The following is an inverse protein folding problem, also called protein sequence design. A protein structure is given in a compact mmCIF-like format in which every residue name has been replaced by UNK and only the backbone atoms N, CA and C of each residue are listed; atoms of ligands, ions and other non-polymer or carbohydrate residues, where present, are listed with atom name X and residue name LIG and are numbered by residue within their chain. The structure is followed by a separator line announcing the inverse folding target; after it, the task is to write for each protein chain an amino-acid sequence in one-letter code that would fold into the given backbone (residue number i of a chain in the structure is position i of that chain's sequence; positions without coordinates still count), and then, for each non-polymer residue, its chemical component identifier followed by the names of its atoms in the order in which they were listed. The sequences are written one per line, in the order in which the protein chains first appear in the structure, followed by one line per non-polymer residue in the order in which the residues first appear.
data_IF_302342409008
#
_entry.id   IF_302342409008
#
_cell.length_a   1.000
_cell.length_b   1.000
_cell.length_c   1.000
_cell.angle_alpha   90.00
_cell.angle_beta   90.00
_cell.angle_gamma   90.00
#
_symmetry.space_group_name_H-M   'P 1'
#
loop_
_entity.id
_entity.type
_entity.pdbx_description
1 polymer ?
#
# COMPACT_ATOMS: atom_id res chain seq x y z
N UNK A 1 -19.09 3.42 -17.85
CA UNK A 1 -19.41 3.10 -18.95
C UNK A 1 -18.15 3.49 -19.88
N UNK A 2 -17.78 2.68 -20.68
CA UNK A 2 -16.56 3.20 -21.69
C UNK A 2 -16.59 3.34 -22.88
N UNK A 3 -18.46 2.94 -23.68
CA UNK A 3 -18.60 3.61 -24.53
C UNK A 3 -19.37 4.69 -24.54
N UNK A 4 -19.80 5.48 -23.35
CA UNK A 4 -20.76 5.76 -23.23
C UNK A 4 -20.05 7.41 -22.21
N UNK A 5 -19.04 6.70 -21.48
CA UNK A 5 -18.64 7.84 -20.31
C UNK A 5 -19.53 7.87 -19.11
N UNK A 6 -20.86 7.25 -18.72
CA UNK A 6 -21.39 7.28 -17.73
C UNK A 6 -21.13 6.47 -16.29
N UNK A 7 -21.10 6.94 -15.45
CA UNK A 7 -20.76 6.72 -14.17
C UNK A 7 -21.42 5.26 -13.85
N UNK A 8 -21.62 3.88 -13.93
CA UNK A 8 -21.97 2.74 -13.56
C UNK A 8 -22.72 2.77 -12.06
N UNK A 9 -21.07 2.77 -11.05
CA UNK A 9 -21.40 2.59 -9.87
C UNK A 9 -20.47 3.63 -9.00
N UNK A 10 -20.39 3.95 -7.99
CA UNK A 10 -18.77 4.32 -7.64
C UNK A 10 -19.11 3.88 -5.35
N UNK A 11 -18.09 3.65 -5.16
CA UNK A 11 -17.76 3.44 -3.62
C UNK A 11 -16.86 4.31 -3.02
N UNK A 12 -16.93 4.79 -2.12
CA UNK A 12 -16.24 5.88 -1.33
C UNK A 12 -15.47 5.41 0.05
N UNK A 13 -14.42 4.57 -0.26
CA UNK A 13 -13.37 4.40 0.89
C UNK A 13 -13.35 5.22 1.98
N UNK A 14 -13.67 6.26 1.81
CA UNK A 14 -13.05 7.32 3.80
C UNK A 14 -14.00 8.49 3.59
N UNK A 15 -15.72 8.32 3.78
CA UNK A 15 -16.19 9.52 3.81
C UNK A 15 -15.51 10.65 4.59
N UNK A 16 -15.53 11.47 4.39
CA UNK A 16 -15.66 12.81 5.54
C UNK A 16 -13.95 12.80 5.72
N UNK A 17 -12.44 12.52 4.46
CA UNK A 17 -11.71 12.30 5.22
C UNK A 17 -10.84 13.53 5.75
N UNK A 18 -10.55 13.34 7.13
CA UNK A 18 -9.88 14.49 7.53
C UNK A 18 -8.03 14.20 7.62
N UNK A 19 -7.36 13.28 7.08
CA UNK A 19 -6.39 12.82 7.26
C UNK A 19 -5.36 12.34 6.13
N UNK A 20 -5.95 12.90 5.03
CA UNK A 20 -5.34 12.77 3.72
C UNK A 20 -5.19 11.26 3.80
N UNK A 21 -6.17 10.18 3.71
CA UNK A 21 -6.17 8.54 3.30
C UNK A 21 -7.20 8.08 2.02
N UNK A 22 -6.66 9.16 0.70
CA UNK A 22 -7.35 8.99 -0.07
C UNK A 22 -7.29 7.43 -1.05
N UNK A 23 -7.72 6.85 -2.07
CA UNK A 23 -7.96 6.15 -2.44
C UNK A 23 -7.59 6.48 -4.19
N UNK A 24 -6.15 6.27 -4.06
CA UNK A 24 -6.24 6.73 -5.60
C UNK A 24 -5.53 6.13 -6.17
N UNK A 25 -5.14 4.84 -6.46
CA UNK A 25 -4.11 3.93 -6.48
C UNK A 25 -4.78 3.10 -7.47
N UNK A 26 -4.41 2.14 -8.13
CA UNK A 26 -4.82 0.83 -9.00
C UNK A 26 -5.77 0.07 -7.95
N UNK A 27 -6.93 -0.47 -8.56
CA UNK A 27 -7.17 -1.66 -7.86
C UNK A 27 -7.13 -2.87 -8.51
N UNK A 28 -7.06 -4.25 -7.99
CA UNK A 28 -6.78 -5.61 -8.85
C UNK A 28 -8.56 -6.29 -9.28
N UNK A 29 -8.47 -6.37 -10.60
CA UNK A 29 -9.66 -6.82 -11.13
C UNK A 29 -9.35 -8.45 -10.88
N UNK A 30 -10.02 -9.51 -10.40
CA UNK A 30 -10.10 -10.95 -10.35
C UNK A 30 -11.10 -11.59 -10.13
N UNK A 31 -11.15 -12.78 -10.30
CA UNK A 31 -11.89 -13.85 -10.34
C UNK A 31 -12.10 -14.32 -9.15
N UNK A 32 -13.32 -14.43 -8.57
CA UNK A 32 -13.31 -15.10 -6.56
C UNK A 32 -14.35 -15.84 -6.81
N UNK A 33 -13.72 -16.89 -5.58
CA UNK A 33 -15.13 -17.91 -5.21
C UNK A 33 -15.56 -17.72 -3.39
N UNK A 34 -16.44 -16.54 -3.56
CA UNK A 34 -16.82 -16.66 -2.12
C UNK A 34 -18.18 -16.97 -1.81
N UNK A 35 -18.77 -17.87 -0.71
CA UNK A 35 -19.64 -18.45 -0.21
C UNK A 35 -19.91 -19.26 -1.13
N UNK A 36 -19.41 -20.09 -2.22
CA UNK A 36 -19.73 -21.53 -3.10
C UNK A 36 -20.01 -20.37 -4.30
N UNK A 37 -19.88 -18.93 -4.20
CA UNK A 37 -20.51 -18.27 -5.61
C UNK A 37 -19.15 -17.55 -6.38
N UNK A 38 -18.93 -17.78 -7.96
CA UNK A 38 -18.05 -17.13 -8.48
C UNK A 38 -18.62 -15.77 -8.50
N UNK A 39 -17.71 -14.30 -7.96
CA UNK A 39 -17.88 -13.13 -8.32
C UNK A 39 -16.29 -12.44 -9.03
N UNK A 40 -16.93 -11.62 -9.79
CA UNK A 40 -15.71 -10.63 -10.45
C UNK A 40 -15.62 -9.87 -9.44
N UNK A 41 -14.69 -10.14 -8.73
CA UNK A 41 -14.26 -9.29 -8.06
C UNK A 41 -13.41 -7.77 -8.39
N UNK A 42 -13.36 -6.87 -7.65
CA UNK A 42 -12.28 -5.87 -7.40
C UNK A 42 -11.89 -5.82 -6.36
N UNK A 43 -10.17 -5.68 -6.03
CA UNK A 43 -9.88 -5.74 -4.85
C UNK A 43 -9.10 -4.00 -4.72
N UNK A 44 -9.55 -2.89 -3.77
CA UNK A 44 -8.87 -1.91 -3.72
C UNK A 44 -8.05 -1.72 -2.21
N UNK A 45 -7.17 -1.53 -2.37
CA UNK A 45 -6.13 -1.64 -1.18
C UNK A 45 -5.39 -0.25 -1.25
N UNK A 46 -5.75 0.94 -0.18
CA UNK A 46 -5.54 1.80 -0.05
C UNK A 46 -4.60 2.57 0.93
N UNK A 47 -4.45 3.43 1.10
CA UNK A 47 -4.47 4.16 2.30
C UNK A 47 -4.32 3.90 3.84
N UNK A 48 -6.10 3.56 4.08
CA UNK A 48 -6.57 3.59 5.00
C UNK A 48 -5.81 1.99 5.81
N UNK A 49 -5.22 1.22 5.34
CA UNK A 49 -4.72 -0.22 5.98
C UNK A 49 -6.00 -1.18 6.06
N UNK A 50 -7.27 -1.10 5.06
CA UNK A 50 -7.52 -2.41 4.82
C UNK A 50 -7.60 -2.53 3.45
N UNK A 51 -8.07 -3.88 3.21
CA UNK A 51 -8.50 -4.51 1.81
C UNK A 51 -9.97 -4.33 1.51
N UNK A 52 -10.33 -3.66 0.56
CA UNK A 52 -11.91 -4.32 0.35
C UNK A 52 -12.34 -4.90 -0.86
N UNK A 53 -13.40 -5.36 -1.13
CA UNK A 53 -13.36 -6.53 -1.81
C UNK A 53 -14.53 -6.33 -2.81
N UNK A 54 -15.05 -5.74 -3.72
CA UNK A 54 -16.01 -5.45 -4.17
C UNK A 54 -16.77 -6.26 -5.80
N UNK A 55 -17.46 -6.54 -5.69
CA UNK A 55 -18.48 -6.65 -6.72
C UNK A 55 -17.97 -5.73 -8.21
N UNK A 56 -17.31 -6.34 -8.96
CA UNK A 56 -16.33 -4.79 -10.31
C UNK A 56 -18.08 -4.80 -11.12
N UNK A 57 -18.93 -5.86 -11.48
CA UNK A 57 -20.03 -5.19 -12.02
C UNK A 57 -21.16 -3.89 -11.31
N UNK A 58 -21.23 -4.36 -9.90
CA UNK A 58 -22.31 -3.37 -9.51
C UNK A 58 -21.68 -2.24 -8.57
N UNK A 59 -20.73 -2.47 -8.14
CA UNK A 59 -19.84 -1.97 -7.20
C UNK A 59 -20.19 -2.54 -5.28
N UNK A 60 -21.29 -3.34 -5.07
CA UNK A 60 -21.68 -4.03 -4.23
C UNK A 60 -20.48 -4.47 -3.35
N UNK A 61 -20.15 -3.91 -2.15
CA UNK A 61 -19.50 -4.62 -0.72
C UNK A 61 -19.34 -5.95 -0.47
N UNK A 62 -18.62 -6.46 -1.42
CA UNK A 62 -18.73 -8.36 -0.75
C UNK A 62 -17.83 -8.52 0.63
N UNK A 63 -16.42 -8.05 1.21
CA UNK A 63 -15.77 -8.08 2.14
C UNK A 63 -14.83 -6.85 2.15
N UNK A 64 -14.22 -6.44 3.61
CA UNK A 64 -13.08 -5.89 4.00
C UNK A 64 -12.15 -6.72 4.83
N UNK A 65 -10.98 -6.67 5.01
CA UNK A 65 -10.04 -6.81 5.57
C UNK A 65 -8.62 -6.45 5.91
N UNK A 66 -7.86 -6.48 7.32
CA UNK A 66 -6.99 -5.72 7.73
C UNK A 66 -5.98 -5.82 6.69
N UNK A 67 -5.70 -5.09 6.19
CA UNK A 67 -4.32 -4.96 5.66
C UNK A 67 -2.52 -4.23 6.41
N UNK A 68 -3.01 -3.28 6.91
CA UNK A 68 -1.97 -2.53 7.87
C UNK A 68 -2.68 -2.43 9.43
N UNK A 69 -1.92 -1.38 9.84
CA UNK A 69 -2.15 -1.35 11.26
C UNK A 69 -3.26 0.15 11.07
N UNK A 70 -3.96 0.03 11.61
CA UNK A 70 -5.58 1.15 11.47
C UNK A 70 -6.16 1.57 12.44
N UNK A 71 -5.94 2.75 13.07
CA UNK A 71 -7.06 3.10 14.14
C UNK A 71 -8.39 3.98 14.17
N UNK A 72 -8.34 4.36 12.72
CA UNK A 72 -9.12 5.31 12.07
C UNK A 72 -10.96 4.59 11.88
N UNK A 73 -10.50 3.44 11.01
CA UNK A 73 -11.87 2.29 10.47
C UNK A 73 -11.93 1.39 11.81
N UNK A 74 -13.08 1.36 12.79
CA UNK A 74 -13.34 0.06 13.90
C UNK A 74 -13.94 -0.80 13.07
N UNK A 75 -14.87 -0.69 12.08
CA UNK A 75 -15.02 -1.95 11.27
C UNK A 75 -15.91 -1.67 10.21
N UNK A 76 -16.95 -2.40 9.25
CA UNK A 76 -17.56 -1.78 8.42
C UNK A 76 -19.03 -2.73 8.25
N UNK A 77 -20.08 -1.80 8.34
CA UNK A 77 -21.46 -1.86 7.94
C UNK A 77 -21.78 -2.95 6.48
N UNK A 78 -22.72 -3.97 6.88
CA UNK A 78 -23.12 -4.79 5.39
C UNK A 78 -23.24 -4.16 4.23
N UNK A 79 -23.57 -2.88 4.05
CA UNK A 79 -23.67 -1.97 2.90
C UNK A 79 -21.55 -1.56 2.37
N UNK A 80 -20.83 -1.50 3.57
CA UNK A 80 -19.77 -1.45 3.11
C UNK A 80 -19.09 -0.09 3.54
N UNK A 81 -19.84 0.74 4.68
CA UNK A 81 -19.73 1.82 4.82
C UNK A 81 -18.61 1.90 6.01
N UNK A 82 -17.69 2.30 5.95
CA UNK A 82 -16.83 1.94 7.10
C UNK A 82 -16.93 2.44 8.49
N UNK A 83 -16.76 1.69 9.40
CA UNK A 83 -17.08 2.91 10.97
C UNK A 83 -16.35 3.37 11.16
N UNK A 84 -16.20 4.71 11.28
CA UNK A 84 -15.33 5.72 11.98
C UNK A 84 -14.85 5.52 13.02
N UNK A 85 -13.66 5.84 13.68
CA UNK A 85 -13.38 6.10 15.37
C UNK A 85 -13.53 7.55 15.80
N UNK A 86 -14.76 7.71 16.15
CA UNK A 86 -15.02 9.10 16.65
C UNK A 86 -14.35 9.85 17.07
N UNK A 87 -13.45 9.62 18.18
CA UNK A 87 -12.35 10.31 18.72
C UNK A 87 -11.42 10.71 18.06
N UNK A 88 -11.21 10.22 16.78
CA UNK A 88 -10.43 11.31 15.61
C UNK A 88 -11.16 11.80 14.95
N UNK A 89 -12.15 12.18 14.64
CA UNK A 89 -13.38 13.17 13.70
C UNK A 89 -12.87 14.61 14.53
N UNK A 90 -12.04 15.17 13.89
CA UNK A 90 -11.61 16.81 14.44
C UNK A 90 -13.01 17.59 14.25
N UNK A 91 -13.33 18.66 15.33
CA UNK A 91 -14.28 19.67 15.69
C UNK A 91 -13.75 20.93 15.17
N UNK A 92 -14.76 21.95 14.49
CA UNK A 92 -14.19 23.58 14.27
C UNK A 92 -13.24 23.84 15.73
N UNK A 93 -13.67 23.71 17.10
CA UNK A 93 -12.82 23.77 18.30
C UNK A 93 -11.83 23.29 18.49
N UNK A 94 -11.65 22.36 17.39
CA UNK A 94 -10.22 21.18 17.53
C UNK A 94 -9.11 22.09 16.53
N UNK A 95 -9.66 23.03 15.81
CA UNK A 95 -8.61 23.96 14.81
C UNK A 95 -7.80 24.97 15.55
N UNK A 96 -6.97 25.44 15.59
CA UNK A 96 -5.89 26.51 16.08
C UNK A 96 -5.67 26.37 17.69
N UNK A 97 -6.09 24.62 18.17
CA UNK A 97 -5.72 24.14 19.62
C UNK A 97 -4.37 23.48 19.93
N UNK A 98 -4.01 23.14 21.13
CA UNK A 98 -3.09 22.38 21.50
C UNK A 98 -3.59 20.97 21.26
N UNK A 99 -4.73 20.59 20.98
CA UNK A 99 -5.10 19.31 20.79
C UNK A 99 -4.00 18.50 19.61
N UNK A 100 -3.95 17.31 19.73
CA UNK A 100 -3.21 16.24 19.25
C UNK A 100 -4.12 14.98 18.89
N UNK A 101 -3.84 14.70 17.69
CA UNK A 101 -5.09 13.31 17.55
C UNK A 101 -3.72 12.44 16.85
N UNK A 102 -3.70 11.18 17.68
CA UNK A 102 -3.02 9.96 17.30
C UNK A 102 -3.38 9.11 16.03
N UNK A 103 -3.18 9.65 14.87
CA UNK A 103 -3.36 9.02 14.10
C UNK A 103 -2.90 7.74 13.45
N UNK A 104 -3.32 6.58 13.03
CA UNK A 104 -2.97 5.60 12.15
C UNK A 104 -3.76 5.29 11.42
N UNK A 105 -3.49 4.74 10.17
CA UNK A 105 -2.03 5.14 9.19
C UNK A 105 -1.14 6.75 9.51
N UNK A 106 -0.21 6.84 9.00
CA UNK A 106 -0.11 7.94 8.73
C UNK A 106 -0.53 8.27 7.18
N UNK A 107 -0.28 9.85 6.62
CA UNK A 107 -0.85 10.45 5.54
C UNK A 107 -0.19 9.63 4.07
N UNK A 108 0.79 9.19 4.37
CA UNK A 108 1.00 8.15 3.36
C UNK A 108 0.63 7.00 3.41
N UNK A 109 -0.31 6.63 4.18
CA UNK A 109 -1.16 5.13 4.55
C UNK A 109 0.10 3.64 4.44
N UNK A 110 -0.76 2.79 4.70
CA UNK A 110 -0.24 1.27 4.87
C UNK A 110 0.22 0.94 3.00
N UNK A 111 -0.40 1.66 2.30
CA UNK A 111 -0.17 1.81 1.29
C UNK A 111 -0.23 3.04 0.15
N UNK A 112 0.74 2.72 -0.61
CA UNK A 112 0.90 4.68 -1.32
C UNK A 112 1.09 3.98 -2.85
N UNK A 113 2.16 4.52 -3.85
CA UNK A 113 2.25 4.56 -4.79
C UNK A 113 2.70 2.74 -5.22
N UNK A 114 2.83 1.93 -4.48
CA UNK A 114 3.19 0.61 -4.85
C UNK A 114 2.06 -0.32 -4.67
N UNK A 115 2.38 -0.93 -6.47
CA UNK A 115 1.13 -1.95 -6.37
C UNK A 115 1.25 -2.84 -6.15
N UNK A 116 0.20 -3.70 -6.14
CA UNK A 116 0.02 -5.32 -5.48
C UNK A 116 0.47 -6.24 -6.46
N UNK A 117 -0.09 -7.02 -6.55
CA UNK A 117 -0.22 -8.15 -6.92
C UNK A 117 -1.01 -9.22 -6.55
N UNK A 118 -1.49 -10.24 -7.82
CA UNK A 118 -2.10 -11.56 -7.42
C UNK A 118 -1.38 -12.44 -8.63
N UNK A 119 -1.50 -13.90 -8.26
CA UNK A 119 -1.42 -15.12 -8.56
C UNK A 119 -2.57 -15.68 -8.15
N UNK A 120 -3.53 -16.42 -9.38
CA UNK A 120 -4.13 -17.12 -9.75
C UNK A 120 -3.90 -18.22 -9.45
N UNK A 121 -2.68 -18.73 -9.56
CA UNK A 121 -2.07 -19.98 -8.96
C UNK A 121 -2.12 -20.57 -7.80
N UNK A 122 -1.88 -19.62 -7.03
CA UNK A 122 -1.61 -19.94 -5.63
C UNK A 122 -3.27 -18.99 -4.92
N UNK A 123 -3.82 -18.17 -5.21
CA UNK A 123 -5.10 -17.71 -4.94
C UNK A 123 -4.43 -16.38 -4.11
N UNK A 124 -3.29 -15.81 -3.99
CA UNK A 124 -2.74 -14.97 -3.17
C UNK A 124 -2.90 -13.44 -3.45
N UNK A 125 -2.78 -12.76 -3.32
CA UNK A 125 -2.61 -11.34 -2.91
C UNK A 125 -1.37 -10.73 -2.65
N UNK A 126 -0.48 -10.35 -2.95
CA UNK A 126 0.72 -9.62 -2.55
C UNK A 126 0.55 -7.80 -2.70
N UNK A 127 1.13 -7.75 -1.02
CA UNK A 127 1.64 -6.22 -1.22
C UNK A 127 2.78 -5.92 -0.37
N UNK A 128 3.44 -4.90 -0.97
CA UNK A 128 4.32 -4.13 0.23
C UNK A 128 3.28 -3.29 1.22
N UNK A 129 3.56 -3.32 2.65
CA UNK A 129 2.76 -2.30 3.72
C UNK A 129 3.84 -1.82 4.60
N UNK A 130 3.24 -0.10 4.76
CA UNK A 130 4.48 0.49 5.91
C UNK A 130 3.17 0.93 7.22
N UNK A 131 3.65 -0.24 8.00
CA UNK A 131 2.76 0.52 9.41
C UNK A 131 3.54 1.82 9.95
N UNK A 132 2.86 3.14 10.15
CA UNK A 132 3.37 4.02 10.51
C UNK A 132 1.99 5.15 11.18
N UNK A 133 2.09 6.05 11.97
CA UNK A 133 1.33 6.26 12.66
C UNK A 133 1.63 8.34 12.70
N UNK A 134 0.76 9.13 12.74
CA UNK A 134 1.19 10.83 12.80
C UNK A 134 0.24 10.92 14.07
N UNK A 135 1.10 12.16 14.86
CA UNK A 135 0.61 13.10 14.88
C UNK A 135 0.40 13.63 14.63
N UNK A 136 -1.34 14.33 15.06
CA UNK A 136 -1.82 15.56 13.73
C UNK A 136 -2.57 16.91 14.73
N UNK A 137 -2.46 17.81 14.19
CA UNK A 137 -3.24 19.34 14.83
C UNK A 137 -3.80 19.81 13.14
N UNK A 138 -4.91 20.41 14.08
CA UNK A 138 -5.71 20.82 12.56
C UNK A 138 -5.38 22.55 13.15
N UNK A 139 -4.91 22.94 11.86
CA UNK A 139 -4.41 24.74 12.02
C UNK A 139 -5.24 25.39 10.53
N UNK A 140 -6.10 26.96 10.79
CA UNK A 140 -6.14 27.75 10.22
C UNK A 140 -5.42 27.98 9.00
N UNK A 141 -5.56 27.99 7.44
CA UNK A 141 -4.24 28.21 6.76
C UNK A 141 -5.32 29.18 5.87
N UNK A 142 -4.76 30.07 5.35
CA UNK A 142 -4.69 30.81 3.99
C UNK A 142 -4.96 30.18 2.62
N UNK A 143 -5.87 30.42 2.35
CA UNK A 143 -5.48 29.50 0.53
C UNK A 143 -4.55 30.52 0.16
N UNK A 144 -3.56 30.01 -0.78
CA UNK A 144 -2.19 30.99 -1.53
C UNK A 144 -2.36 30.21 -3.04
N UNK A 145 -2.96 30.94 -4.04
CA UNK A 145 -2.40 30.01 -5.50
C UNK A 145 -0.64 29.20 -5.72
N UNK A 146 -0.70 27.63 -5.88
CA UNK A 146 0.04 27.68 -6.25
C UNK A 146 1.27 27.09 -4.56
N UNK A 147 0.87 27.41 -3.97
CA UNK A 147 1.06 27.22 -2.65
C UNK A 147 0.31 25.09 -1.98
N UNK A 148 1.08 24.49 -1.22
CA UNK A 148 0.38 23.50 -0.95
C UNK A 148 -0.65 24.01 0.26
N UNK A 149 -2.12 23.51 0.50
CA UNK A 149 -2.86 23.99 1.24
C UNK A 149 -3.28 22.25 2.15
N UNK A 150 -3.66 22.57 3.22
CA UNK A 150 -3.66 21.36 4.23
C UNK A 150 -4.58 21.56 5.32
N UNK A 151 -4.50 22.12 6.01
CA UNK A 151 -5.27 22.62 7.29
C UNK A 151 -4.36 22.16 8.47
N UNK A 152 -3.74 21.36 8.29
CA UNK A 152 -3.02 20.35 9.36
C UNK A 152 -1.37 20.53 9.45
N UNK A 153 -1.04 20.41 10.73
CA UNK A 153 0.18 19.99 11.05
C UNK A 153 1.07 18.42 11.20
N UNK A 154 1.67 17.98 10.77
CA UNK A 154 1.87 16.31 11.20
C UNK A 154 3.47 16.24 11.25
N UNK A 155 3.19 14.67 12.42
CA UNK A 155 4.38 14.35 12.85
C UNK A 155 4.45 12.90 12.55
N UNK A 156 5.54 12.07 11.53
CA UNK A 156 5.16 10.80 11.59
C UNK A 156 5.84 10.26 13.35
N UNK A 157 5.23 9.28 13.35
CA UNK A 157 5.56 8.51 14.29
C UNK A 157 5.68 6.67 13.92
N UNK A 158 6.04 5.95 15.08
CA UNK A 158 6.56 4.60 14.86
C UNK A 158 4.79 3.91 15.50
N UNK A 159 4.06 2.90 14.90
CA UNK A 159 3.09 2.13 15.74
C UNK A 159 3.48 1.93 17.28
N UNK A 160 2.60 1.80 18.14
CA UNK A 160 3.02 1.60 19.19
C UNK A 160 2.90 -0.03 19.60
N UNK A 161 4.22 -0.05 20.34
CA UNK A 161 4.81 -1.65 20.30
C UNK A 161 5.37 -2.53 18.84
N UNK A 162 5.44 -1.96 17.60
CA UNK A 162 6.20 -2.29 16.28
C UNK A 162 7.47 -2.27 16.28
N UNK A 163 8.60 -2.97 15.98
CA UNK A 163 9.82 -2.14 15.96
C UNK A 163 10.06 -2.43 14.69
N UNK A 164 9.26 -2.55 13.44
CA UNK A 164 9.16 -2.29 11.94
C UNK A 164 8.17 -1.52 11.56
N UNK A 165 8.39 -1.23 10.57
CA UNK A 165 7.48 -0.30 9.21
C UNK A 165 6.95 -0.84 8.22
N UNK A 166 8.19 -1.97 7.18
CA UNK A 166 7.35 -2.05 6.27
C UNK A 166 7.64 -3.88 6.35
N UNK A 167 6.17 -4.24 5.74
CA UNK A 167 6.28 -5.81 5.84
C UNK A 167 6.08 -5.68 4.43
N UNK A 168 6.25 -6.97 3.61
CA UNK A 168 5.78 -7.62 2.56
C UNK A 168 4.75 -8.89 2.84
N UNK A 169 3.91 -9.09 2.22
CA UNK A 169 2.26 -9.93 3.10
C UNK A 169 1.51 -10.32 2.16
N UNK A 170 1.62 -11.82 1.97
CA UNK A 170 0.74 -12.56 0.81
C UNK A 170 -1.10 -12.38 1.83
N UNK A 171 -2.29 -12.03 1.52
CA UNK A 171 -3.30 -12.45 1.92
C UNK A 171 -4.06 -13.41 0.34
N UNK A 172 -4.68 -13.99 1.57
CA UNK A 172 -6.24 -14.61 0.71
C UNK A 172 -7.02 -13.73 0.74
N UNK A 173 -7.89 -13.24 -0.36
CA UNK A 173 -8.65 -12.17 -0.69
C UNK A 173 -9.96 -12.83 -0.24
N UNK A 174 -10.47 -13.90 -0.31
CA UNK A 174 -11.15 -14.74 0.13
C UNK A 174 -11.67 -15.01 1.28
N UNK A 175 -10.84 -15.69 1.64
CA UNK A 175 -10.98 -15.67 3.94
C UNK A 175 -10.24 -14.28 4.36
N UNK A 176 -9.67 -13.34 3.83
CA UNK A 176 -9.08 -12.24 4.59
C UNK A 176 -7.81 -12.07 5.41
N UNK A 177 -7.56 -13.64 4.93
CA UNK A 177 -6.67 -13.92 5.89
C UNK A 177 -4.66 -13.79 5.48
N UNK A 178 -4.22 -13.33 6.25
CA UNK A 178 -2.70 -13.70 5.77
C UNK A 178 -2.22 -14.48 5.86
N UNK A 179 -1.97 -15.21 4.78
CA UNK A 179 -1.31 -16.35 4.41
C UNK A 179 0.40 -16.97 5.14
N UNK A 180 0.82 -15.49 4.69
CA UNK A 180 2.72 -15.46 5.31
C UNK A 180 2.54 -13.94 5.23
N UNK A 181 4.13 -13.28 6.03
CA UNK A 181 4.40 -12.33 6.29
C UNK A 181 5.87 -12.26 6.42
N UNK A 182 6.65 -11.54 5.58
CA UNK A 182 8.20 -11.13 5.33
C UNK A 182 8.55 -9.48 6.15
N UNK A 183 8.86 -9.53 7.45
CA UNK A 183 8.86 -8.32 7.96
C UNK A 183 10.43 -7.89 7.72
N UNK A 184 10.65 -6.75 7.38
CA UNK A 184 12.15 -6.31 7.14
C UNK A 184 12.52 -5.66 8.12
N UNK A 185 13.54 -6.05 8.41
CA UNK A 185 14.26 -6.08 9.65
C UNK A 185 14.73 -4.34 9.37
N UNK A 186 15.19 -3.74 10.32
CA UNK A 186 15.28 -2.72 10.87
C UNK A 186 14.40 -1.12 10.61
N UNK A 187 13.35 -1.29 9.97
CA UNK A 187 12.08 -0.20 10.27
C UNK A 187 12.34 0.18 8.88
N UNK A 188 12.73 -0.51 8.09
CA UNK A 188 12.64 -0.02 6.06
C UNK A 188 11.45 -0.38 5.57
N UNK A 189 11.12 0.87 5.01
CA UNK A 189 9.75 1.28 4.23
C UNK A 189 10.07 0.16 3.36
N UNK A 190 8.79 -0.68 2.68
CA UNK A 190 8.36 -0.79 1.33
C UNK A 190 8.51 0.05 0.72
N UNK A 191 8.91 -0.50 -0.78
CA UNK A 191 8.71 1.03 -1.88
C UNK A 191 8.43 0.66 -3.18
N UNK A 192 9.00 -0.81 -3.35
CA UNK A 192 8.22 -1.07 -5.00
C UNK A 192 7.19 -1.76 -4.90
N UNK A 193 6.64 -1.92 -6.26
CA UNK A 193 5.25 -2.42 -6.55
C UNK A 193 5.58 -3.95 -6.24
N UNK A 194 4.48 -4.71 -6.24
CA UNK A 194 4.56 -6.24 -5.65
C UNK A 194 4.78 -6.47 -7.15
N UNK A 195 5.53 -8.11 -7.50
CA UNK A 195 5.14 -8.77 -9.18
C UNK A 195 5.05 -10.04 -8.85
N UNK A 196 3.75 -10.87 -9.02
CA UNK A 196 3.75 -11.98 -8.73
C UNK A 196 4.03 -13.08 -10.20
N UNK A 197 4.75 -14.05 -10.76
CA UNK A 197 5.28 -14.29 -11.75
C UNK A 197 4.33 -15.60 -11.83
N UNK A 198 4.17 -16.65 -12.56
CA UNK A 198 4.02 -18.17 -13.16
C UNK A 198 4.69 -18.77 -12.92
N UNK A 199 5.74 -18.81 -12.25
CA UNK A 199 6.60 -19.96 -12.16
C UNK A 199 6.98 -19.71 -10.27
N UNK A 200 5.61 -19.20 -9.51
CA UNK A 200 5.71 -18.87 -8.20
C UNK A 200 6.78 -17.85 -7.36
N UNK A 201 7.17 -16.86 -7.83
CA UNK A 201 7.70 -16.06 -7.43
C UNK A 201 7.03 -15.02 -7.35
N UNK A 202 7.65 -14.01 -5.78
CA UNK A 202 7.02 -12.83 -6.22
C UNK A 202 7.94 -11.81 -5.95
N UNK A 203 8.48 -11.09 -7.06
CA UNK A 203 9.45 -9.79 -6.39
C UNK A 203 8.75 -8.56 -5.41
N UNK A 204 9.56 -8.00 -4.74
CA UNK A 204 9.28 -6.28 -4.19
C UNK A 204 10.62 -6.14 -3.84
N UNK A 205 10.72 -4.46 -3.27
CA UNK A 205 11.83 -4.08 -2.86
C UNK A 205 11.66 -2.94 -1.81
N UNK A 206 12.76 -2.55 -0.82
CA UNK A 206 12.23 -1.62 -0.07
C UNK A 206 13.04 -0.20 -0.04
N UNK A 207 13.54 0.45 0.51
CA UNK A 207 13.83 1.70 0.20
C UNK A 207 15.17 1.94 1.04
N UNK A 208 15.81 0.27 1.53
CA UNK A 208 17.71 0.59 1.54
C UNK A 208 18.17 -0.31 0.50
N UNK A 209 17.37 0.07 -0.77
CA UNK A 209 17.95 -0.94 -2.07
C UNK A 209 18.09 -1.85 -2.57
N UNK A 210 17.25 -2.50 -1.52
CA UNK A 210 17.21 -4.15 -1.96
C UNK A 210 15.84 -4.72 -2.97
N UNK A 211 16.18 -5.27 -3.57
CA UNK A 211 15.06 -5.59 -4.44
C UNK A 211 15.45 -7.61 -4.07
N UNK A 212 14.33 -7.80 -4.02
CA UNK A 212 14.19 -9.25 -3.31
C UNK A 212 12.91 -10.21 -3.89
N UNK A 213 13.43 -11.68 -3.72
CA UNK A 213 12.44 -12.23 -4.67
C UNK A 213 11.73 -13.53 -3.54
N UNK A 214 10.54 -14.21 -3.43
CA UNK A 214 10.24 -14.84 -2.54
C UNK A 214 9.67 -15.64 -2.97
N UNK A 215 9.63 -17.20 -2.23
CA UNK A 215 8.71 -17.81 -2.53
C UNK A 215 6.99 -17.23 -3.10
N UNK A 216 6.05 -18.01 -3.68
CA UNK A 216 4.85 -17.09 -3.59
C UNK A 216 4.15 -17.77 -2.34
N UNK A 217 3.97 -19.19 -2.45
CA UNK A 217 3.47 -19.59 -1.42
C UNK A 217 3.78 -19.43 -0.05
N UNK A 218 4.75 -19.57 0.32
CA UNK A 218 5.85 -19.50 1.61
C UNK A 218 6.12 -18.36 2.18
N UNK A 219 6.40 -17.44 1.26
CA UNK A 219 7.34 -16.31 1.50
C UNK A 219 8.63 -16.24 2.02
N UNK A 220 9.18 -17.43 2.04
CA UNK A 220 10.90 -17.69 1.93
C UNK A 220 11.46 -16.79 0.78
N UNK A 221 12.52 -16.07 0.95
CA UNK A 221 13.21 -15.77 0.58
C UNK A 221 14.66 -16.25 -0.21
N UNK A 222 14.05 -16.40 -1.90
CA UNK A 222 14.48 -17.01 -2.65
C UNK A 222 16.48 -16.06 -3.06
N UNK A 223 15.99 -15.12 -3.25
CA UNK A 223 17.15 -14.53 -3.43
C UNK A 223 16.84 -12.92 -3.19
N UNK A 224 17.93 -11.95 -3.23
CA UNK A 224 18.30 -10.76 -2.96
C UNK A 224 19.33 -10.33 -3.59
N UNK A 225 19.31 -9.05 -3.90
CA UNK A 225 20.56 -7.50 -4.59
C UNK A 225 20.22 -6.80 -3.98
N UNK A 226 20.80 -6.06 -4.04
CA UNK A 226 20.92 -4.14 -3.79
C UNK A 226 21.18 -3.11 -4.55
N UNK A 227 20.52 -2.30 -5.13
CA UNK A 227 20.56 -1.89 -6.20
C UNK A 227 21.37 0.01 -5.99
N UNK A 228 21.65 1.01 -6.79
CA UNK A 228 22.28 2.19 -7.01
C UNK A 228 21.42 2.98 -5.55
N UNK A 229 19.71 2.63 -5.57
CA UNK A 229 18.99 3.73 -4.96
C UNK A 229 17.64 2.78 -4.63
N UNK A 230 17.17 3.74 -3.86
CA UNK A 230 15.73 2.97 -3.05
C UNK A 230 14.80 2.55 -4.68
N UNK A 231 14.15 1.37 -4.41
CA UNK A 231 13.28 0.90 -5.32
C UNK A 231 11.78 1.42 -5.40
N UNK A 232 11.76 2.52 -6.29
CA UNK A 232 10.10 2.85 -5.85
C UNK A 232 9.26 2.37 -7.45
N UNK A 233 9.90 1.97 -8.59
CA UNK A 233 9.75 1.35 -9.67
C UNK A 233 8.76 0.26 -9.59
N UNK A 234 8.26 -0.50 -10.55
CA UNK A 234 7.39 -1.53 -10.40
C UNK A 234 8.30 -2.42 -11.43
N UNK A 235 8.81 -3.29 -11.16
CA UNK A 235 9.11 -4.87 -11.41
C UNK A 235 8.40 -5.19 -12.87
N UNK A 236 9.12 -5.46 -13.80
CA UNK A 236 7.98 -5.92 -14.87
C UNK A 236 9.80 -7.33 -14.98
N UNK A 237 8.80 -8.46 -15.59
CA UNK A 237 9.45 -9.59 -16.77
C UNK A 237 8.88 -9.44 -17.84
N UNK A 238 9.37 -10.12 -18.53
CA UNK A 238 9.46 -10.22 -20.41
C UNK A 238 10.21 -11.33 -20.42
N UNK A 239 10.04 -12.10 -21.98
CA UNK A 239 10.83 -12.58 -22.65
C UNK A 239 11.33 -12.31 -24.09
N UNK A 240 13.03 -12.28 -24.27
CA UNK A 240 13.46 -12.13 -25.51
C UNK A 240 14.01 -13.30 -25.73
N UNK A 241 14.24 -14.16 -27.07
CA UNK A 241 14.30 -15.19 -27.65
C UNK A 241 14.48 -16.31 -26.37
N UNK A 242 13.37 -16.50 -26.20
CA UNK A 242 13.61 -17.73 -25.07
C UNK A 242 13.97 -17.50 -23.71
N UNK A 243 14.45 -16.39 -23.26
CA UNK A 243 15.36 -15.73 -22.30
C UNK A 243 14.28 -14.85 -21.34
N UNK A 244 14.06 -15.41 -20.07
CA UNK A 244 13.51 -14.19 -19.49
C UNK A 244 14.16 -13.24 -18.61
N UNK A 245 13.62 -11.97 -18.79
CA UNK A 245 14.56 -11.35 -17.97
C UNK A 245 13.52 -10.26 -17.02
N UNK A 246 13.95 -9.83 -16.20
CA UNK A 246 13.18 -8.74 -14.53
C UNK A 246 13.72 -7.47 -15.25
N UNK A 247 12.94 -6.52 -15.31
CA UNK A 247 13.42 -5.35 -15.08
C UNK A 247 12.67 -4.25 -14.29
N UNK A 248 13.46 -3.57 -13.49
CA UNK A 248 13.04 -2.90 -12.33
C UNK A 248 13.69 -1.27 -12.23
N UNK A 249 13.15 -0.43 -11.95
CA UNK A 249 13.73 1.28 -11.91
C UNK A 249 14.32 1.11 -10.52
N UNK A 250 15.30 2.12 -10.39
CA UNK A 250 16.07 2.09 -9.18
C UNK A 250 16.61 3.64 -9.04
N UNK A 251 16.56 4.25 -7.89
CA UNK A 251 17.08 5.80 -7.59
C UNK A 251 15.88 6.55 -7.68
N UNK A 252 16.55 7.69 -7.33
CA UNK A 252 15.68 9.14 -6.91
C UNK A 252 15.09 9.16 -5.77
N UNK A 253 13.97 10.33 -5.32
CA UNK A 253 13.71 9.96 -3.98
C UNK A 253 12.49 10.43 -4.42
N UNK A 254 11.37 9.76 -3.30
CA UNK A 254 9.97 9.41 -3.14
C UNK A 254 9.92 10.37 -1.63
N UNK A 255 8.74 11.39 -1.45
CA UNK A 255 8.53 12.19 -0.51
C UNK A 255 8.11 11.18 0.65
N UNK A 256 8.01 9.63 0.71
CA UNK A 256 7.72 8.71 1.47
C UNK A 256 8.99 8.52 2.18
N UNK A 257 9.58 7.59 1.50
CA UNK A 257 11.09 7.77 1.78
C UNK A 257 12.05 8.40 2.64
N UNK A 258 11.39 9.70 2.40
CA UNK A 258 12.31 10.47 3.44
C UNK A 258 11.65 10.63 5.17
N UNK A 259 10.01 10.37 5.11
CA UNK A 259 9.39 10.37 6.11
C UNK A 259 9.81 9.30 7.27
N UNK A 260 9.88 8.26 6.66
CA UNK A 260 10.48 7.11 6.60
C UNK A 260 11.98 7.35 7.35
N UNK A 261 12.79 7.91 7.07
CA UNK A 261 14.21 7.81 7.13
C UNK A 261 14.84 8.18 8.68
N UNK A 262 13.85 8.59 9.34
CA UNK A 262 14.38 9.05 10.60
C UNK A 262 14.33 7.86 11.50
N UNK A 263 13.22 6.59 11.18
CA UNK A 263 13.17 5.79 12.05
C UNK A 263 13.90 4.63 11.78
N UNK A 264 14.43 4.78 10.21
CA UNK A 264 15.81 3.73 9.54
C UNK A 264 16.92 4.65 9.64
N UNK A 265 17.81 3.72 10.29
CA UNK A 265 19.58 4.27 10.72
C UNK A 265 20.19 4.10 9.39
N UNK A 266 18.98 3.84 8.17
CA UNK A 266 19.85 3.79 6.65
C UNK A 266 19.56 5.16 5.79
N UNK A 267 20.99 5.53 5.53
CA UNK A 267 20.78 6.73 4.68
C UNK A 267 20.51 6.22 3.13
N UNK A 268 19.79 6.73 2.66
CA UNK A 268 19.22 6.46 1.54
C UNK A 268 20.14 7.30 0.45
N UNK A 269 20.74 6.81 -0.65
CA UNK A 269 22.02 7.33 -1.64
C UNK A 269 20.96 8.90 -2.27
N UNK A 270 21.27 9.43 -2.54
CA UNK A 270 20.99 10.69 -3.12
C UNK A 270 21.44 9.91 -5.30
N UNK A 271 20.49 9.47 -5.69
CA UNK A 271 21.36 8.44 -6.91
C UNK A 271 20.62 9.12 -8.14
N UNK A 272 21.12 9.30 -9.25
CA UNK A 272 20.62 8.82 -10.64
C UNK A 272 19.16 7.51 -11.15
N UNK A 273 18.59 8.12 -11.52
CA UNK A 273 17.57 6.98 -11.75
C UNK A 273 18.43 5.83 -13.03
N UNK A 274 18.06 4.62 -12.43
CA UNK A 274 18.79 3.76 -13.20
C UNK A 274 17.91 2.25 -13.53
N UNK A 275 17.70 2.12 -14.57
CA UNK A 275 17.11 0.94 -15.22
C UNK A 275 17.87 -0.17 -15.30
N UNK A 276 17.52 -1.29 -13.78
CA UNK A 276 17.96 -2.49 -13.83
C UNK A 276 17.53 -3.37 -14.51
N UNK A 277 18.64 -4.12 -15.48
CA UNK A 277 17.58 -5.74 -16.27
C UNK A 277 18.54 -7.00 -16.05
N UNK A 278 18.01 -7.58 -15.14
CA UNK A 278 18.54 -9.05 -15.11
C UNK A 278 18.03 -10.27 -15.41
N UNK A 279 18.67 -11.26 -15.88
CA UNK A 279 18.55 -12.35 -16.70
C UNK A 279 18.56 -13.89 -15.56
N UNK A 280 17.58 -14.90 -15.52
CA UNK A 280 18.12 -15.99 -15.26
C UNK A 280 19.26 -16.50 -16.22
N UNK A 281 19.93 -17.37 -15.28
CA UNK A 281 21.39 -18.01 -15.64
C UNK A 281 20.99 -18.94 -16.92
N UNK A 282 21.83 -19.30 -17.71
CA UNK A 282 22.32 -20.32 -18.57
C UNK A 282 21.87 -21.58 -18.18
#
# INVERSE_FOLDING_TARGET
DIDTGEIEWHFQVVPADNWDLDATHESMLVDLEIGGRNHKALIETSKIGWGIVLDRETGRFLRAFRTGYDNIVTGWTDSGSPIINPALIPTMDDVDSDKVFEVCPHYHGTRNLNAPSYSPETGLYYLGINNSCMDVTFVSEEFEPGRIFRGIGSRTKQVPGYDYIGEFVAFDPVSGRRAWEFRYPGGVAMTASALATGGGVVFGGAADRRLFALDADSGDRLWETRLNGDISGAPVTFEVNGRQYLAVGAGGRIGMTTSYARFTNTTIPQGSGVMWVFALPE
#
